data_IF_302874240334
#
_entry.id   IF_302874240334
#
_cell.length_a   1.000
_cell.length_b   1.000
_cell.length_c   1.000
_cell.angle_alpha   90.00
_cell.angle_beta   90.00
_cell.angle_gamma   90.00
#
_symmetry.space_group_name_H-M   'P 1'
#
loop_
_entity.id
_entity.type
_entity.pdbx_description
1 polymer ?
#
# COMPACT_ATOMS: atom_id res chain seq x y z
N UNK A 1 -18.04 -8.64 9.89
CA UNK A 1 -18.52 -8.41 10.96
C UNK A 1 -18.55 -9.85 11.18
N UNK A 2 -19.68 -10.69 10.80
CA UNK A 2 -20.05 -12.33 11.30
C UNK A 2 -18.78 -12.91 11.41
N UNK A 3 -17.72 -12.75 10.54
CA UNK A 3 -16.30 -13.92 11.00
C UNK A 3 -16.40 -13.62 12.70
N UNK A 4 -16.09 -12.23 12.92
CA UNK A 4 -16.11 -11.93 14.20
C UNK A 4 -17.20 -12.68 15.41
N UNK A 5 -18.40 -12.21 14.78
CA UNK A 5 -19.10 -12.69 15.69
C UNK A 5 -19.25 -14.29 15.90
N UNK A 6 -19.13 -15.08 14.69
CA UNK A 6 -18.92 -16.53 15.01
C UNK A 6 -17.62 -16.94 15.59
N UNK A 7 -16.15 -15.92 15.79
CA UNK A 7 -14.95 -16.53 16.71
C UNK A 7 -15.52 -16.17 18.16
N UNK A 8 -16.14 -14.96 18.43
CA UNK A 8 -17.31 -14.56 19.48
C UNK A 8 -17.76 -16.18 20.34
N UNK A 9 -18.83 -16.26 19.82
CA UNK A 9 -19.85 -17.49 20.05
C UNK A 9 -18.63 -18.72 19.98
N UNK A 10 -17.71 -18.85 19.28
CA UNK A 10 -16.80 -19.90 19.39
C UNK A 10 -16.04 -19.61 20.79
N UNK A 11 -15.33 -18.56 21.08
CA UNK A 11 -15.40 -18.22 22.05
C UNK A 11 -16.22 -18.26 23.52
N UNK A 12 -17.65 -17.92 23.60
CA UNK A 12 -18.16 -18.14 24.33
C UNK A 12 -18.80 -19.84 24.87
N UNK A 13 -18.84 -20.36 23.71
CA UNK A 13 -18.64 -21.77 24.01
C UNK A 13 -17.39 -22.37 24.48
N UNK A 14 -16.47 -22.08 24.18
CA UNK A 14 -15.08 -22.90 24.75
C UNK A 14 -15.07 -22.16 26.62
N UNK A 15 -15.24 -21.03 26.81
CA UNK A 15 -15.81 -20.12 27.69
C UNK A 15 -16.97 -21.00 28.88
N UNK A 16 -17.98 -22.14 28.03
CA UNK A 16 -19.27 -22.37 28.98
C UNK A 16 -19.86 -21.49 29.19
N UNK A 17 -20.28 -20.82 28.44
CA UNK A 17 -21.08 -19.49 28.59
C UNK A 17 -22.04 -19.24 27.07
N UNK A 18 -21.85 -20.50 26.46
CA UNK A 18 -22.93 -20.84 25.29
C UNK A 18 -23.03 -22.41 25.14
N UNK A 19 -24.33 -22.15 24.24
CA UNK A 19 -24.30 -23.82 23.85
C UNK A 19 -23.06 -24.13 22.95
N UNK A 20 -22.39 -24.57 22.55
CA UNK A 20 -21.71 -25.26 21.09
C UNK A 20 -22.80 -25.20 19.96
N UNK A 21 -22.70 -24.35 18.72
CA UNK A 21 -22.57 -24.92 17.85
C UNK A 21 -23.58 -23.51 17.16
N UNK A 22 -23.87 -22.61 17.80
CA UNK A 22 -25.22 -21.49 17.63
C UNK A 22 -23.92 -20.55 16.63
N UNK A 23 -22.84 -20.45 16.30
CA UNK A 23 -21.84 -20.15 15.06
C UNK A 23 -22.72 -20.28 13.93
N UNK A 24 -23.38 -21.46 13.75
CA UNK A 24 -24.19 -21.91 12.47
C UNK A 24 -25.12 -21.50 12.09
N UNK A 25 -26.01 -20.84 13.48
CA UNK A 25 -27.30 -19.71 13.24
C UNK A 25 -26.92 -18.50 12.53
N UNK A 26 -25.65 -18.16 12.34
CA UNK A 26 -25.17 -17.03 11.82
C UNK A 26 -25.16 -17.43 10.44
N UNK A 27 -25.74 -16.53 9.82
CA UNK A 27 -26.68 -16.72 7.92
C UNK A 27 -25.03 -16.40 7.46
N UNK A 28 -24.71 -17.16 6.44
CA UNK A 28 -23.26 -17.58 5.10
C UNK A 28 -24.29 -16.44 4.22
N UNK A 29 -23.64 -15.09 4.42
CA UNK A 29 -23.75 -14.01 3.10
C UNK A 29 -22.90 -14.79 1.97
N UNK A 30 -23.69 -15.52 0.75
CA UNK A 30 -22.88 -15.49 -0.20
C UNK A 30 -22.07 -14.73 -0.78
N UNK A 31 -20.63 -14.49 -0.94
CA UNK A 31 -19.55 -14.03 -1.78
C UNK A 31 -19.45 -14.60 -2.80
N UNK A 32 -20.48 -14.23 -3.88
CA UNK A 32 -19.99 -14.28 -5.22
C UNK A 32 -18.92 -13.99 -5.77
N UNK A 33 -17.85 -14.77 -6.55
CA UNK A 33 -16.77 -14.25 -7.27
C UNK A 33 -17.75 -13.24 -8.41
N UNK A 34 -16.56 -12.07 -8.35
CA UNK A 34 -16.74 -11.42 -9.30
C UNK A 34 -18.08 -10.58 -8.93
N UNK A 35 -18.43 -10.69 -7.85
CA UNK A 35 -19.48 -9.66 -7.89
C UNK A 35 -19.49 -8.15 -7.37
N UNK A 36 -18.29 -7.28 -7.51
CA UNK A 36 -17.82 -6.28 -7.01
C UNK A 36 -17.40 -6.26 -8.67
N UNK A 37 -17.58 -4.42 -9.41
CA UNK A 37 -16.70 -4.29 -10.22
C UNK A 37 -15.21 -4.32 -10.09
N UNK A 38 -14.23 -4.27 -11.08
CA UNK A 38 -13.13 -4.31 -10.56
C UNK A 38 -12.42 -3.16 -10.04
N UNK A 39 -11.84 -3.46 -8.92
CA UNK A 39 -11.40 -2.12 -8.44
C UNK A 39 -9.90 -1.58 -8.32
N UNK A 40 -9.59 -1.57 -9.59
CA UNK A 40 -8.30 -0.94 -9.99
C UNK A 40 -8.14 -0.33 -10.99
N UNK A 41 -7.11 0.86 -11.18
CA UNK A 41 -6.77 2.10 -11.91
C UNK A 41 -6.44 1.76 -13.13
N UNK A 42 -6.49 2.03 -14.84
CA UNK A 42 -6.01 1.58 -15.42
C UNK A 42 -4.62 2.19 -15.81
N UNK A 43 -3.67 1.76 -16.66
CA UNK A 43 -2.07 2.37 -16.86
C UNK A 43 -2.57 3.57 -16.97
N UNK A 44 -2.98 4.24 -17.63
CA UNK A 44 -3.11 5.92 -17.90
C UNK A 44 -3.56 6.57 -16.72
N UNK A 45 -4.25 5.92 -15.92
CA UNK A 45 -4.93 6.51 -14.37
C UNK A 45 -3.60 6.59 -13.72
N UNK A 46 -3.03 5.27 -13.74
CA UNK A 46 -1.69 5.37 -12.54
C UNK A 46 -1.04 6.32 -13.24
N UNK A 47 -0.80 6.62 -14.33
CA UNK A 47 0.46 7.50 -14.73
C UNK A 47 -0.22 8.99 -14.51
N UNK A 48 -1.03 9.50 -14.61
CA UNK A 48 -1.79 10.87 -14.58
C UNK A 48 -2.11 11.00 -12.57
N UNK A 49 -2.11 9.77 -12.31
CA UNK A 49 -1.87 10.04 -11.04
C UNK A 49 -0.39 9.94 -10.17
N UNK A 50 0.37 9.48 -10.79
CA UNK A 50 1.86 9.82 -10.28
C UNK A 50 2.25 11.25 -10.93
N UNK A 51 1.94 11.64 -12.33
CA UNK A 51 2.30 13.15 -12.65
C UNK A 51 1.21 14.08 -12.19
N UNK A 52 0.21 13.96 -11.48
CA UNK A 52 -0.79 15.60 -10.75
C UNK A 52 0.91 15.76 -9.49
N UNK A 53 1.75 15.13 -9.59
CA UNK A 53 2.75 15.47 -7.93
C UNK A 53 3.29 16.99 -8.44
N UNK A 54 3.49 18.04 -7.93
CA UNK A 54 3.88 19.06 -7.61
C UNK A 54 5.86 18.97 -7.29
N UNK A 55 6.26 18.84 -8.70
CA UNK A 55 8.03 18.85 -7.73
C UNK A 55 8.66 19.81 -7.72
N UNK A 56 7.89 20.93 -7.62
CA UNK A 56 8.42 22.43 -7.23
C UNK A 56 8.53 22.09 -5.65
N UNK A 57 7.70 21.17 -5.00
CA UNK A 57 7.54 21.55 -3.34
C UNK A 57 7.94 20.18 -3.36
N UNK A 58 8.92 19.97 -1.63
CA UNK A 58 9.01 18.93 -1.08
C UNK A 58 8.11 17.81 -0.78
N UNK A 59 6.71 18.02 -0.66
CA UNK A 59 5.54 17.30 -0.07
C UNK A 59 5.58 16.25 -1.59
N UNK A 60 5.31 17.18 -3.18
CA UNK A 60 4.79 16.78 -4.06
C UNK A 60 6.01 15.66 -4.72
N UNK A 61 7.56 16.45 -4.38
CA UNK A 61 8.25 15.40 -4.54
C UNK A 61 8.17 13.99 -3.95
N UNK A 62 8.14 14.50 -2.79
CA UNK A 62 7.95 13.00 -1.74
C UNK A 62 6.54 12.00 -2.10
N UNK A 63 5.74 12.97 -2.38
CA UNK A 63 4.54 11.90 -2.52
C UNK A 63 4.42 11.02 -3.81
N UNK A 64 5.18 12.11 -5.05
CA UNK A 64 5.69 11.22 -5.91
C UNK A 64 6.65 9.87 -5.80
N UNK A 65 7.51 9.80 -4.89
CA UNK A 65 8.41 8.30 -4.42
C UNK A 65 7.14 7.58 -3.70
N UNK A 66 6.65 7.81 -2.78
CA UNK A 66 5.26 6.79 -2.31
C UNK A 66 4.76 6.64 -3.53
N UNK A 67 3.91 6.93 -4.16
CA UNK A 67 3.23 6.69 -5.20
C UNK A 67 3.79 5.78 -6.25
N UNK A 68 4.93 6.21 -6.70
CA UNK A 68 5.89 5.43 -7.57
C UNK A 68 6.19 3.60 -6.81
N UNK A 69 6.47 3.72 -5.49
CA UNK A 69 6.96 2.56 -4.96
C UNK A 69 5.08 1.93 -4.59
N UNK A 70 4.30 2.23 -4.31
CA UNK A 70 2.71 1.63 -4.28
C UNK A 70 2.44 1.25 -5.22
N UNK A 71 2.87 1.59 -6.57
CA UNK A 71 2.13 2.22 -8.28
C UNK A 71 3.22 0.48 -8.92
N UNK A 72 4.92 0.49 -8.38
CA UNK A 72 5.11 -0.39 -9.44
C UNK A 72 5.50 -1.53 -8.75
N UNK A 73 5.73 -1.60 -7.35
CA UNK A 73 6.06 -2.55 -6.48
C UNK A 73 4.67 -2.94 -5.52
N UNK A 74 3.85 -2.80 -5.70
CA UNK A 74 2.59 -2.89 -4.75
C UNK A 74 2.61 -2.92 -3.35
N UNK A 75 3.50 -2.42 -2.74
CA UNK A 75 3.94 -2.34 -1.72
C UNK A 75 2.68 -1.71 -0.59
N UNK A 76 2.20 -2.30 0.65
CA UNK A 76 1.61 -1.73 1.93
C UNK A 76 1.76 -0.67 1.92
N UNK A 77 0.37 -0.02 2.16
CA UNK A 77 0.88 1.09 3.03
C UNK A 77 1.46 1.23 4.36
N UNK A 78 1.20 -0.03 5.30
CA UNK A 78 2.41 -0.33 6.29
C UNK A 78 3.76 -0.41 6.13
N UNK A 79 4.30 -0.73 4.53
CA UNK A 79 5.79 -1.49 4.07
C UNK A 79 6.98 0.17 3.95
N UNK A 80 5.40 1.11 3.11
CA UNK A 80 5.75 2.57 2.85
C UNK A 80 6.16 3.02 4.43
N UNK A 81 5.67 2.79 5.76
CA UNK A 81 5.59 3.54 6.87
C UNK A 81 6.87 2.78 7.46
N UNK A 82 6.90 1.37 7.09
CA UNK A 82 7.64 0.96 8.13
C UNK A 82 9.55 0.79 7.64
N UNK A 83 9.00 1.43 5.94
CA UNK A 83 10.87 1.43 5.17
C UNK A 83 11.97 2.70 6.07
N UNK A 84 13.28 2.07 5.99
CA UNK A 84 14.34 2.63 6.76
C UNK A 84 15.24 2.84 5.11
N UNK A 85 16.11 3.95 5.39
CA UNK A 85 17.15 4.44 4.03
C UNK A 85 17.80 3.17 3.99
N UNK A 86 18.32 2.68 4.94
CA UNK A 86 18.94 0.67 4.95
C UNK A 86 18.72 -0.34 4.28
N UNK A 87 17.27 -0.04 4.06
CA UNK A 87 16.29 -0.84 3.42
C UNK A 87 16.45 -1.00 1.80
N UNK A 88 17.22 -0.31 0.99
CA UNK A 88 17.72 0.30 0.07
C UNK A 88 19.25 -0.24 -0.28
N UNK A 89 19.08 -0.89 -1.15
CA UNK A 89 20.52 -1.25 -2.25
C UNK A 89 20.82 -0.61 -3.14
N UNK A 90 21.12 0.27 -3.25
CA UNK A 90 21.64 1.03 -4.61
C UNK A 90 22.35 0.46 -5.17
N UNK A 91 23.61 -0.45 -4.88
CA UNK A 91 24.22 -1.19 -6.37
C UNK A 91 23.57 -2.10 -6.91
N UNK A 92 22.66 -3.17 -6.23
CA UNK A 92 21.91 -4.06 -6.50
C UNK A 92 20.88 -3.78 -6.69
N UNK A 93 20.30 -2.35 -6.80
CA UNK A 93 19.04 -1.72 -7.73
C UNK A 93 17.38 -2.74 -7.01
N UNK A 94 17.74 -3.30 -5.19
CA UNK A 94 17.14 -4.06 -4.79
C UNK A 94 16.26 -3.12 -3.78
N UNK A 95 15.18 -3.41 -2.74
CA UNK A 95 14.33 -2.93 -1.77
C UNK A 95 13.92 -3.99 -1.50
N UNK A 96 14.51 -4.12 -0.12
CA UNK A 96 14.22 -5.06 1.10
C UNK A 96 12.49 -4.60 1.74
N UNK A 97 11.57 -5.51 1.70
CA UNK A 97 10.55 -5.05 2.33
C UNK A 97 10.41 -5.90 3.65
N UNK A 98 9.60 -5.63 4.75
CA UNK A 98 9.44 -6.40 5.80
C UNK A 98 8.20 -6.82 6.37
N UNK A 99 7.58 -7.85 5.75
CA UNK A 99 6.31 -8.39 5.78
C UNK A 99 5.56 -8.94 6.80
N UNK A 100 4.28 -8.75 7.19
CA UNK A 100 3.70 -9.30 8.43
C UNK A 100 4.03 -10.83 8.66
N UNK A 101 4.40 -10.61 9.85
CA UNK A 101 5.05 -12.32 10.48
C UNK A 101 6.73 -12.77 10.27
N UNK A 102 7.62 -11.51 10.09
CA UNK A 102 8.97 -11.88 9.59
C UNK A 102 9.34 -12.32 8.76
N UNK A 103 8.59 -12.48 7.35
CA UNK A 103 9.35 -13.05 6.20
C UNK A 103 9.80 -11.21 5.63
N UNK A 104 10.74 -11.88 5.22
CA UNK A 104 11.29 -10.67 4.36
C UNK A 104 11.57 -10.75 2.69
N UNK A 105 11.16 -9.82 1.74
CA UNK A 105 11.07 -9.59 0.60
C UNK A 105 12.12 -8.79 -0.45
N UNK A 106 12.83 -9.49 -1.14
CA UNK A 106 13.78 -8.44 -1.95
C UNK A 106 13.37 -8.63 -3.21
N UNK A 107 12.74 -7.16 -3.04
CA UNK A 107 12.29 -6.90 -4.32
C UNK A 107 13.11 -5.91 -5.58
N UNK A 108 13.06 -6.12 -6.95
CA UNK A 108 13.84 -4.92 -7.66
C UNK A 108 13.39 -3.69 -7.68
N UNK A 109 14.22 -2.72 -7.73
CA UNK A 109 13.70 -1.50 -7.49
C UNK A 109 13.27 -0.89 -8.84
N UNK A 110 12.40 -0.39 -9.53
CA UNK A 110 12.70 -0.32 -10.97
C UNK A 110 13.25 1.30 -10.80
N UNK A 111 13.82 1.58 -12.05
CA UNK A 111 14.25 2.91 -12.03
C UNK A 111 13.79 3.81 -12.11
N UNK A 112 12.52 4.46 -12.19
CA UNK A 112 11.65 5.51 -12.33
C UNK A 112 11.45 5.64 -11.13
N UNK A 113 11.00 4.57 -10.34
CA UNK A 113 10.75 5.00 -8.81
C UNK A 113 12.04 4.82 -7.70
N UNK A 114 13.16 3.96 -8.36
CA UNK A 114 14.54 4.47 -7.45
C UNK A 114 14.59 5.87 -7.72
N UNK A 115 14.62 6.91 -9.14
CA UNK A 115 14.63 8.42 -9.12
C UNK A 115 14.15 9.06 -8.72
N UNK A 116 12.55 8.93 -8.25
CA UNK A 116 11.61 10.01 -7.46
C UNK A 116 12.59 9.30 -6.03
N UNK A 117 13.01 8.09 -5.67
CA UNK A 117 13.38 8.22 -4.10
C UNK A 117 14.52 9.05 -3.81
N UNK A 118 15.48 9.39 -4.87
CA UNK A 118 16.85 9.74 -4.84
C UNK A 118 16.99 11.34 -4.73
N UNK A 119 15.39 11.98 -5.60
CA UNK A 119 15.16 13.18 -5.85
C UNK A 119 14.26 13.52 -4.22
N UNK A 120 13.94 12.14 -3.91
CA UNK A 120 13.12 12.89 -2.39
C UNK A 120 14.42 13.12 -1.06
N UNK A 121 14.93 12.23 -1.46
CA UNK A 121 16.43 11.94 -0.33
C UNK A 121 17.27 12.93 -0.39
N UNK A 122 17.70 13.74 -1.70
CA UNK A 122 18.25 14.63 -2.08
C UNK A 122 17.56 16.22 -1.84
N UNK A 123 16.65 16.11 -2.21
CA UNK A 123 16.15 17.55 -2.45
C UNK A 123 15.48 17.68 -1.75
N UNK A 124 14.46 17.14 -0.74
CA UNK A 124 12.99 17.23 -0.10
C UNK A 124 12.89 16.80 1.43
N UNK A 125 13.70 15.84 1.60
CA UNK A 125 14.01 14.92 3.35
C UNK A 125 14.66 15.91 3.66
N UNK A 126 13.67 16.26 4.79
CA UNK A 126 14.47 17.36 6.07
C UNK A 126 16.23 16.27 6.46
N UNK A 127 16.62 17.03 6.77
CA UNK A 127 17.95 16.62 7.36
C UNK A 127 17.40 16.64 8.81
N UNK A 128 17.19 15.33 9.02
CA UNK A 128 16.90 14.94 10.65
C UNK A 128 17.50 13.49 10.99
N UNK A 129 18.00 13.37 12.60
CA UNK A 129 18.61 12.11 12.60
C UNK A 129 17.36 11.00 12.99
N UNK A 130 16.90 10.58 11.74
CA UNK A 130 15.66 9.08 12.08
C UNK A 130 15.81 8.50 10.71
N UNK A 131 15.89 7.49 11.10
CA UNK A 131 15.85 6.38 9.74
C UNK A 131 15.29 5.91 9.10
N UNK A 132 13.65 6.92 9.21
CA UNK A 132 12.86 6.65 8.77
C UNK A 132 12.63 7.23 7.42
N UNK A 133 12.85 6.70 6.18
CA UNK A 133 12.78 6.83 4.61
C UNK A 133 11.83 8.41 4.54
N UNK A 134 10.71 7.64 4.73
CA UNK A 134 9.75 9.39 4.53
C UNK A 134 8.71 10.00 5.67
N UNK A 135 9.00 10.97 5.85
CA UNK A 135 8.77 12.24 7.03
C UNK A 135 7.90 12.87 6.38
N UNK A 136 6.71 13.36 7.65
CA UNK A 136 6.07 14.58 7.16
C UNK A 136 6.78 15.83 6.43
N UNK A 137 5.85 16.67 5.59
CA UNK A 137 6.39 18.07 4.96
C UNK A 137 6.43 18.82 5.61
N UNK A 138 5.95 19.30 6.86
CA UNK A 138 5.88 19.88 7.51
C UNK A 138 6.50 19.51 9.26
N UNK A 139 6.74 20.64 9.65
CA UNK A 139 7.46 20.76 10.71
C UNK A 139 6.29 20.63 12.17
N UNK A 140 6.79 20.14 13.24
CA UNK A 140 7.66 18.75 13.64
C UNK A 140 8.19 17.82 12.23
N UNK A 141 8.97 17.48 11.90
CA UNK A 141 9.59 16.82 10.69
C UNK A 141 9.53 14.85 11.38
N UNK A 142 8.21 14.50 11.05
CA UNK A 142 8.39 12.71 12.10
C UNK A 142 7.89 12.18 11.09
N UNK A 143 8.03 10.71 11.31
CA UNK A 143 7.57 9.73 10.82
C UNK A 143 5.80 9.87 10.40
N UNK A 144 5.13 9.41 9.60
CA UNK A 144 3.87 9.38 9.63
C UNK A 144 3.60 8.33 10.71
N UNK A 145 2.56 8.47 11.27
CA UNK A 145 1.59 8.51 12.64
C UNK A 145 0.90 7.08 12.30
N UNK A 146 0.70 6.99 10.87
CA UNK A 146 -0.14 5.32 10.07
C UNK A 146 -0.36 5.46 9.09
N UNK A 147 -0.77 3.91 8.55
CA UNK A 147 -1.18 3.29 7.06
C UNK A 147 -2.69 4.54 6.45
N UNK A 148 -3.15 5.14 7.51
CA UNK A 148 -4.16 6.35 6.83
C UNK A 148 -3.33 7.43 5.89
N UNK A 149 -2.26 8.01 6.82
CA UNK A 149 -1.56 9.06 6.22
C UNK A 149 -1.00 9.05 4.70
N UNK A 150 -0.51 7.56 4.55
CA UNK A 150 -0.23 7.47 3.19
C UNK A 150 -1.88 6.51 2.39
N UNK A 151 -2.12 6.38 2.86
CA UNK A 151 -3.50 6.35 2.13
C UNK A 151 -4.31 7.59 1.76
N UNK A 152 -4.06 9.11 2.36
CA UNK A 152 -4.48 10.35 2.16
C UNK A 152 -3.18 10.74 1.51
N UNK A 153 -2.47 10.29 1.09
CA UNK A 153 -1.17 10.89 -0.05
C UNK A 153 -2.30 10.36 -1.35
N UNK A 154 -2.61 9.07 -0.95
CA UNK A 154 -2.73 8.40 -2.46
C UNK A 154 -4.34 9.69 -2.95
N UNK A 155 -5.47 9.41 -2.02
CA UNK A 155 -6.53 10.14 -1.92
C UNK A 155 -6.49 11.54 -2.57
N UNK A 156 -5.71 12.38 -2.37
CA UNK A 156 -5.14 13.65 -2.64
C UNK A 156 -4.67 13.39 -4.25
N UNK A 157 -3.89 12.38 -4.42
CA UNK A 157 -3.50 12.49 -5.70
C UNK A 157 -4.32 12.04 -6.66
N UNK A 158 -5.13 10.77 -6.52
CA UNK A 158 -6.50 10.87 -7.28
C UNK A 158 -7.41 12.17 -7.40
N UNK A 159 -7.79 12.75 -6.27
CA UNK A 159 -8.25 14.20 -6.69
C UNK A 159 -7.58 15.12 -7.66
N UNK A 160 -6.08 15.42 -7.29
CA UNK A 160 -5.39 16.40 -8.37
C UNK A 160 -5.42 15.73 -9.93
N UNK A 161 -5.48 14.43 -10.08
CA UNK A 161 -5.62 14.00 -10.93
C UNK A 161 -6.77 13.75 -12.01
N UNK A 162 -8.18 14.42 -11.13
CA UNK A 162 -9.04 14.44 -11.87
C UNK A 162 -10.05 12.69 -12.28
N UNK A 163 -9.71 11.80 -11.12
CA UNK A 163 -10.36 10.53 -11.32
C UNK A 163 -11.42 10.45 -10.29
N UNK A 164 -12.51 11.19 -11.01
CA UNK A 164 -13.83 11.18 -10.69
C UNK A 164 -14.13 9.07 -10.38
N UNK A 165 -14.97 9.55 -8.89
CA UNK A 165 -15.54 7.93 -8.87
C UNK A 165 -14.20 6.86 -9.08
N UNK A 166 -13.07 6.36 -7.96
CA UNK A 166 -12.48 5.76 -7.79
C UNK A 166 -12.78 4.84 -7.02
N UNK A 167 -12.51 3.56 -7.78
CA UNK A 167 -13.45 2.12 -6.57
C UNK A 167 -13.00 2.17 -5.06
N UNK A 168 -11.58 2.97 -4.71
CA UNK A 168 -11.15 2.91 -4.03
C UNK A 168 -10.47 4.24 -3.60
N UNK A 169 -10.35 5.02 -2.11
CA UNK A 169 -9.53 6.30 -2.04
C UNK A 169 -7.97 5.90 -1.20
N UNK A 170 -7.95 4.49 -0.92
CA UNK A 170 -6.83 4.18 -0.69
C UNK A 170 -5.48 3.81 -1.15
N UNK A 171 -4.68 3.23 -0.64
CA UNK A 171 -3.38 2.50 -1.00
C UNK A 171 -3.39 1.27 -1.75
N UNK A 172 -4.34 0.60 -0.86
CA UNK A 172 -4.61 -1.01 -1.56
C UNK A 172 -4.89 -0.74 -2.75
N UNK A 173 -5.42 0.33 -3.76
CA UNK A 173 -6.10 0.79 -4.81
C UNK A 173 -4.79 0.83 -5.67
N UNK A 174 -3.70 1.26 -5.64
CA UNK A 174 -2.40 1.48 -6.20
C UNK A 174 -2.20 -0.24 -6.30
N UNK A 175 -2.02 -0.89 -5.11
CA UNK A 175 -1.47 -2.01 -5.04
C UNK A 175 -2.57 -2.90 -5.87
N UNK A 176 -4.14 -3.12 -5.74
CA UNK A 176 -4.69 -3.87 -6.64
C UNK A 176 -4.30 -4.03 -8.02
N UNK A 177 -4.10 -2.57 -8.46
CA UNK A 177 -3.63 -2.01 -9.63
C UNK A 177 -2.27 -2.51 -10.57
N UNK A 178 -1.39 -2.66 -9.18
CA UNK A 178 -0.09 -3.18 -9.55
C UNK A 178 -0.36 -4.63 -9.90
N UNK A 179 -1.26 -5.53 -9.37
CA UNK A 179 -1.52 -6.96 -8.97
C UNK A 179 -2.00 -7.23 -10.19
N UNK A 180 -2.72 -6.37 -10.74
CA UNK A 180 -4.05 -6.52 -11.84
C UNK A 180 -3.13 -6.48 -13.56
N UNK A 181 -2.04 -5.38 -13.34
CA UNK A 181 -1.35 -5.60 -14.42
C UNK A 181 -0.44 -6.28 -14.36
N UNK A 182 -0.16 -6.84 -13.23
CA UNK A 182 1.54 -8.15 -13.22
C UNK A 182 0.50 -9.43 -14.10
N UNK A 183 -0.76 -9.75 -13.67
CA UNK A 183 -1.32 -10.65 -13.75
C UNK A 183 -1.92 -10.48 -15.64
N UNK A 184 -2.52 -9.15 -15.93
CA UNK A 184 -2.51 -9.46 -17.55
C UNK A 184 -1.06 -9.25 -18.38
N UNK A 185 -0.34 -8.96 -17.57
CA UNK A 185 1.57 -9.37 -18.07
C UNK A 185 1.70 -10.56 -18.29
N UNK A 186 0.71 -11.42 -18.14
CA UNK A 186 1.18 -12.95 -17.99
C UNK A 186 1.82 -13.60 -16.64
N UNK A 187 1.99 -12.82 -15.86
CA UNK A 187 2.31 -13.33 -14.40
C UNK A 187 1.85 -14.31 -13.74
N UNK A 188 1.94 -16.01 -13.22
CA UNK A 188 0.86 -16.16 -12.60
C UNK A 188 1.10 -15.66 -11.45
N UNK A 189 -0.29 -16.82 -10.83
CA UNK A 189 -1.19 -16.05 -9.18
C UNK A 189 0.15 -16.08 -8.51
N UNK A 190 1.24 -17.22 -8.71
CA UNK A 190 1.64 -17.54 -7.30
C UNK A 190 2.83 -16.32 -7.31
N UNK A 191 3.25 -15.66 -8.37
CA UNK A 191 4.43 -14.79 -8.52
C UNK A 191 3.45 -13.44 -8.05
N UNK A 192 2.53 -13.32 -8.26
CA UNK A 192 1.74 -12.08 -7.78
C UNK A 192 1.48 -12.23 -6.21
N UNK A 193 1.14 -13.39 -5.92
CA UNK A 193 1.03 -13.93 -4.52
C UNK A 193 2.34 -13.84 -3.33
N UNK A 194 3.17 -14.18 -3.96
CA UNK A 194 4.94 -13.72 -3.92
C UNK A 194 4.93 -12.23 -3.53
N UNK A 195 4.89 -11.28 -4.70
CA UNK A 195 5.20 -10.37 -4.49
C UNK A 195 4.44 -9.26 -3.47
N UNK A 196 3.16 -9.73 -2.85
CA UNK A 196 1.92 -8.77 -2.63
C UNK A 196 1.66 -9.94 -1.47
#
# INVERSE_FOLDING_TARGET
>A
MMTALRGYLRFLAASDLCRPGLEHAVPRIPQWRLSSLPRYLSPDQVERVVGSCDLQTTRGVRDRAILLLLARLGLRAGDILAMQLQDIDWRSGTLRVRGKGRSESLLPLPQDAGDAVLCYLNDARPAVDRDRMFLTATAPFRPFCGSPSISQIVSHALTRAGIEDPPSRGANLLRHSAATHLLRSGATLQSVGALL
#
